data_IF_412186335212
#
_entry.id   IF_412186335212
#
_cell.length_a   1.000
_cell.length_b   1.000
_cell.length_c   1.000
_cell.angle_alpha   90.00
_cell.angle_beta   90.00
_cell.angle_gamma   90.00
#
_symmetry.space_group_name_H-M   'P 1'
#
loop_
_entity.id
_entity.type
_entity.pdbx_description
1 polymer ?
#
# COMPACT_ATOMS: atom_id res chain seq x y z
N UNK A 1 -1.16 -8.80 -27.16
CA UNK A 1 -1.41 -7.61 -26.53
C UNK A 1 0.12 -7.28 -25.73
N UNK A 2 0.67 -6.18 -26.98
CA UNK A 2 2.57 -5.46 -26.96
C UNK A 2 2.42 -4.57 -25.09
N UNK A 3 3.52 -5.16 -24.79
CA UNK A 3 4.03 -4.44 -23.85
C UNK A 3 4.30 -3.03 -24.25
N UNK A 4 3.76 -2.60 -25.18
CA UNK A 4 3.85 -0.82 -25.24
C UNK A 4 2.39 -0.43 -24.92
N UNK A 5 0.85 -1.15 -24.97
CA UNK A 5 0.21 -1.18 -24.57
C UNK A 5 -0.34 -1.20 -22.95
N UNK A 6 0.58 -2.35 -22.16
CA UNK A 6 0.63 -2.45 -20.84
C UNK A 6 1.29 -1.20 -20.15
N UNK A 7 2.18 -0.83 -20.72
CA UNK A 7 2.81 0.64 -20.22
C UNK A 7 1.60 2.31 -19.92
N UNK A 8 0.96 1.67 -20.77
CA UNK A 8 -0.22 3.16 -21.02
C UNK A 8 -1.60 2.65 -19.80
N UNK A 9 -1.19 1.50 -19.36
CA UNK A 9 -2.50 1.06 -18.75
C UNK A 9 -2.54 1.53 -17.39
N UNK A 10 -3.47 2.07 -16.37
CA UNK A 10 -3.69 2.62 -15.29
C UNK A 10 -3.55 1.62 -14.19
N UNK A 11 -3.89 -0.01 -14.56
CA UNK A 11 -3.44 -0.95 -13.89
C UNK A 11 -1.69 -1.00 -13.35
N UNK A 12 -1.08 -0.39 -14.37
CA UNK A 12 0.76 -0.95 -14.44
C UNK A 12 1.00 0.37 -12.97
N UNK A 13 0.00 1.78 -13.17
CA UNK A 13 0.12 2.69 -12.08
C UNK A 13 0.13 2.08 -10.57
N UNK A 14 -0.72 1.34 -10.17
CA UNK A 14 -0.74 0.22 -9.16
C UNK A 14 0.09 -0.41 -8.78
N UNK A 15 0.42 -1.11 -9.77
CA UNK A 15 1.85 -2.29 -9.37
C UNK A 15 2.96 -0.89 -9.64
N UNK A 16 3.32 -0.74 -9.89
CA UNK A 16 4.37 0.52 -9.54
C UNK A 16 4.31 0.73 -8.33
N UNK A 17 3.03 1.41 -7.68
CA UNK A 17 2.74 2.10 -6.36
C UNK A 17 3.13 1.21 -5.45
N UNK A 18 2.51 -0.03 -5.75
CA UNK A 18 2.33 -1.07 -4.29
C UNK A 18 4.09 -1.85 -4.43
N UNK A 19 5.04 -1.77 -5.60
CA UNK A 19 6.36 -1.99 -5.66
C UNK A 19 6.97 -1.36 -4.89
N UNK A 20 7.31 0.26 -4.70
CA UNK A 20 7.49 1.13 -3.81
C UNK A 20 7.12 1.08 -2.93
N UNK A 21 6.36 0.67 -1.90
CA UNK A 21 5.31 0.28 -0.87
C UNK A 21 6.07 -1.13 -0.53
N UNK A 22 6.20 -2.02 -1.05
CA UNK A 22 6.40 -3.08 -0.66
C UNK A 22 8.49 -2.99 -0.77
N UNK A 23 9.18 -2.18 -1.01
CA UNK A 23 10.23 -2.19 -0.88
C UNK A 23 10.52 -1.18 -0.06
N UNK A 24 9.73 -0.12 0.61
CA UNK A 24 9.64 0.82 1.74
C UNK A 24 9.49 -0.06 2.97
N UNK A 25 8.41 -0.93 2.64
CA UNK A 25 8.28 -2.48 4.10
C UNK A 25 9.33 -2.70 4.36
N UNK A 26 9.97 -3.67 3.25
CA UNK A 26 10.79 -4.48 3.44
C UNK A 26 12.36 -3.60 4.36
N UNK A 27 12.45 -2.37 4.01
CA UNK A 27 13.72 -1.32 4.45
C UNK A 27 13.45 -1.04 6.01
N UNK A 28 12.02 -0.59 6.45
CA UNK A 28 11.85 -1.09 7.87
C UNK A 28 11.32 -2.59 8.53
N UNK A 29 11.36 -3.41 7.85
CA UNK A 29 11.53 -4.16 8.51
C UNK A 29 12.78 -5.11 8.78
N UNK A 30 13.65 -4.52 7.76
CA UNK A 30 15.73 -5.04 8.39
C UNK A 30 16.02 -4.25 9.28
N UNK A 31 15.57 -2.57 9.62
CA UNK A 31 15.60 -2.02 9.88
C UNK A 31 15.21 -2.66 11.67
N UNK A 32 14.27 -3.31 11.81
CA UNK A 32 13.78 -3.97 12.76
C UNK A 32 14.78 -5.07 13.48
N UNK A 33 14.99 -5.65 12.20
CA UNK A 33 15.14 -6.96 12.50
C UNK A 33 17.42 -7.23 12.64
N UNK A 34 18.13 -5.89 12.31
CA UNK A 34 19.19 -5.95 12.64
C UNK A 34 19.43 -5.74 14.05
N UNK A 35 19.84 -6.34 15.09
CA UNK A 35 19.71 -6.57 16.17
C UNK A 35 21.06 -5.03 16.92
N UNK A 36 20.82 -4.18 16.75
CA UNK A 36 21.49 -2.52 17.55
C UNK A 36 21.48 -2.83 18.62
N UNK A 37 22.50 -3.83 19.07
CA UNK A 37 22.89 -3.34 20.87
C UNK A 37 23.34 -2.11 20.90
N UNK A 38 22.65 -1.31 20.26
CA UNK A 38 23.19 0.25 20.42
C UNK A 38 22.36 1.44 19.72
N UNK A 39 21.60 0.98 19.36
CA UNK A 39 20.29 1.60 19.00
C UNK A 39 19.04 1.84 20.12
N UNK A 40 18.88 2.56 20.52
CA UNK A 40 18.08 3.02 21.27
C UNK A 40 16.86 3.47 21.10
N UNK A 41 16.18 3.08 20.05
CA UNK A 41 14.85 3.57 19.17
C UNK A 41 13.99 3.54 20.70
N UNK A 42 13.63 4.72 20.18
CA UNK A 42 12.01 5.39 21.35
C UNK A 42 11.15 4.18 21.38
N UNK A 43 10.45 3.80 22.10
CA UNK A 43 9.35 3.00 21.83
C UNK A 43 8.37 3.83 21.05
N UNK A 44 8.13 5.12 21.29
CA UNK A 44 7.02 5.63 20.29
C UNK A 44 7.74 5.65 18.58
N UNK A 45 8.78 5.23 18.53
CA UNK A 45 9.14 5.07 17.14
C UNK A 45 8.99 3.59 17.00
N UNK A 46 9.57 3.07 17.53
CA UNK A 46 8.96 1.05 17.32
C UNK A 46 7.13 1.25 16.78
N UNK A 47 6.48 1.74 18.07
CA UNK A 47 5.15 2.20 17.58
C UNK A 47 4.59 2.50 16.52
N UNK A 48 5.39 3.04 15.77
CA UNK A 48 5.22 4.30 14.71
C UNK A 48 5.25 3.32 13.06
N UNK A 49 6.61 2.23 13.42
CA UNK A 49 7.39 1.76 12.49
C UNK A 49 6.33 0.76 12.54
N UNK A 50 5.80 -0.16 13.37
CA UNK A 50 4.72 -1.67 13.19
C UNK A 50 3.24 -0.56 12.87
N UNK A 51 2.74 0.63 12.83
CA UNK A 51 1.40 1.05 12.62
C UNK A 51 1.89 1.31 10.71
N UNK A 52 3.23 2.11 10.29
CA UNK A 52 3.32 1.76 9.21
C UNK A 52 3.65 0.47 8.45
N UNK A 53 3.97 -0.12 8.66
CA UNK A 53 4.20 -1.77 8.17
C UNK A 53 2.70 -1.93 7.94
N UNK A 54 1.81 -1.75 8.99
CA UNK A 54 0.29 -2.77 9.20
C UNK A 54 -0.41 -2.13 7.93
N UNK A 55 0.07 -0.32 8.35
CA UNK A 55 -1.10 -0.57 7.00
C UNK A 55 -0.35 -0.05 5.93
N UNK A 56 0.77 0.08 5.40
CA UNK A 56 1.33 -0.03 4.23
C UNK A 56 1.18 -1.64 3.63
N UNK A 57 1.44 -2.73 4.61
CA UNK A 57 1.04 -3.90 3.93
C UNK A 57 -0.67 -4.34 3.58
N UNK A 58 -1.41 -3.56 4.63
CA UNK A 58 -3.15 -3.89 4.18
C UNK A 58 -3.53 -2.63 2.96
N UNK A 59 -2.86 -1.71 2.47
CA UNK A 59 -2.67 -0.78 1.47
C UNK A 59 -2.31 -1.73 0.50
N UNK A 60 -1.02 -2.23 0.02
CA UNK A 60 -0.41 -3.06 -0.99
C UNK A 60 -1.73 -4.15 -1.32
N UNK A 61 -2.20 -4.73 -0.36
CA UNK A 61 -3.03 -5.99 -1.16
C UNK A 61 -4.35 -4.63 -1.55
N UNK A 62 -4.63 -4.05 -0.89
CA UNK A 62 -6.03 -3.29 -1.94
C UNK A 62 -5.54 -2.98 -2.96
N UNK A 63 -3.83 -2.40 -3.29
CA UNK A 63 -3.74 -2.03 -4.43
C UNK A 63 -3.79 -3.57 -5.65
N UNK A 64 -3.42 -4.24 -5.47
CA UNK A 64 -3.61 -5.65 -6.12
C UNK A 64 -5.28 -5.65 -6.58
N UNK A 65 -6.00 -5.80 -5.18
CA UNK A 65 -7.77 -5.60 -5.58
C UNK A 65 -8.13 -4.81 -6.66
N UNK A 66 -7.20 -3.38 -6.49
CA UNK A 66 -7.93 -2.36 -7.35
C UNK A 66 -6.80 -2.43 -9.41
N UNK A 67 -5.97 -2.85 -8.96
CA UNK A 67 -5.27 -3.39 -10.40
C UNK A 67 -6.04 -4.32 -11.05
N UNK A 68 -6.74 -5.86 -10.22
CA UNK A 68 -7.56 -6.62 -10.97
C UNK A 68 -8.96 -6.00 -11.66
N UNK A 69 -9.41 -4.52 -10.17
CA UNK A 69 -10.80 -4.19 -10.97
C UNK A 69 -10.42 -2.93 -12.18
N UNK A 70 -9.36 -2.82 -12.13
CA UNK A 70 -9.02 -1.91 -13.66
C UNK A 70 -8.46 -2.75 -14.55
N UNK A 71 -8.45 -3.73 -14.39
CA UNK A 71 -8.06 -5.22 -15.54
C UNK A 71 -9.63 -5.04 -16.32
N UNK A 72 -10.21 -5.48 -15.37
CA UNK A 72 -11.80 -6.12 -15.27
C UNK A 72 -12.64 -5.25 -16.27
N UNK A 73 -12.65 -3.69 -15.47
CA UNK A 73 -12.76 -2.42 -16.14
C UNK A 73 -12.31 -1.89 -17.73
N UNK A 74 -11.37 -2.21 -18.13
CA UNK A 74 -10.98 -2.34 -19.62
C UNK A 74 -11.39 -3.20 -20.46
N UNK A 75 -11.76 -4.27 -19.78
CA UNK A 75 -12.50 -5.63 -20.63
C UNK A 75 -14.08 -5.63 -20.76
N UNK A 76 -14.78 -4.78 -20.13
CA UNK A 76 -15.90 -4.94 -19.92
C UNK A 76 -16.59 -4.17 -21.24
N UNK A 77 -17.59 -4.41 -22.08
CA UNK A 77 -18.43 -4.45 -22.69
C UNK A 77 -18.93 -3.03 -22.72
N UNK A 78 -19.50 -2.51 -21.54
CA UNK A 78 -19.73 -0.76 -20.88
C UNK A 78 -18.74 0.19 -21.23
N UNK A 79 -19.22 1.14 -22.19
CA UNK A 79 -18.40 2.34 -21.94
C UNK A 79 -18.02 3.26 -20.89
N UNK A 80 -19.03 3.50 -19.90
CA UNK A 80 -19.00 3.99 -18.79
C UNK A 80 -18.26 3.28 -18.01
N UNK A 81 -17.75 1.74 -17.68
CA UNK A 81 -16.82 1.56 -16.68
C UNK A 81 -15.53 1.23 -17.22
N UNK A 82 -15.52 1.16 -18.93
CA UNK A 82 -14.20 1.38 -19.30
C UNK A 82 -13.62 2.94 -19.03
N UNK A 83 -14.47 3.61 -19.21
CA UNK A 83 -14.05 5.40 -18.80
C UNK A 83 -13.29 5.13 -17.21
N UNK A 84 -13.88 4.26 -16.31
CA UNK A 84 -13.33 3.99 -15.08
C UNK A 84 -12.03 4.16 -15.05
N UNK A 85 -11.07 3.04 -16.01
CA UNK A 85 -9.65 2.65 -16.13
C UNK A 85 -9.32 4.25 -16.94
N UNK A 86 -9.11 4.66 -16.42
CA UNK A 86 -8.36 6.02 -16.79
C UNK A 86 -7.59 6.50 -15.74
N UNK A 87 -6.53 7.10 -16.42
CA UNK A 87 -4.84 7.39 -14.69
C UNK A 87 -5.69 8.55 -13.84
N UNK A 88 -6.48 9.34 -14.81
CA UNK A 88 -6.68 10.12 -13.48
C UNK A 88 -7.40 9.91 -12.23
N UNK A 89 -8.31 8.98 -12.91
CA UNK A 89 -9.40 8.10 -11.53
C UNK A 89 -8.21 7.27 -10.80
N UNK A 90 -7.24 6.81 -11.40
CA UNK A 90 -6.41 5.66 -10.69
C UNK A 90 -5.66 6.37 -9.20
N UNK A 91 -5.31 8.26 -10.15
CA UNK A 91 -4.25 8.72 -9.35
C UNK A 91 -5.25 9.31 -7.76
N UNK A 92 -6.81 9.34 -8.35
CA UNK A 92 -7.71 9.60 -7.19
C UNK A 92 -7.99 8.74 -6.08
N UNK A 93 -8.11 7.29 -7.04
CA UNK A 93 -8.08 6.00 -5.88
C UNK A 93 -6.83 5.42 -5.22
N UNK A 94 -5.82 5.73 -5.68
CA UNK A 94 -4.24 5.65 -5.11
C UNK A 94 -4.44 6.10 -3.42
N UNK A 95 -4.72 7.35 -2.91
CA UNK A 95 -4.71 7.74 -1.60
C UNK A 95 -5.60 6.98 -0.77
N UNK A 96 -6.67 6.13 -1.69
CA UNK A 96 -7.93 6.10 -0.47
C UNK A 96 -7.83 4.68 0.36
N UNK A 97 -6.98 4.08 0.24
CA UNK A 97 -6.29 3.15 1.01
C UNK A 97 -6.15 3.05 1.75
N UNK A 98 -4.81 4.09 1.83
CA UNK A 98 -3.91 4.02 3.25
C UNK A 98 -4.16 5.38 4.08
N UNK A 99 -5.53 6.13 3.55
CA UNK A 99 -6.58 7.03 4.82
C UNK A 99 -7.47 5.72 5.59
N UNK A 100 -8.00 4.99 4.39
CA UNK A 100 -9.13 4.33 5.18
C UNK A 100 -8.24 2.83 6.27
N UNK A 101 -7.21 2.55 5.66
CA UNK A 101 -6.22 1.46 6.75
C UNK A 101 -5.88 2.29 8.07
N UNK A 102 -5.27 3.43 7.88
CA UNK A 102 -4.66 4.22 8.80
C UNK A 102 -5.89 4.75 9.92
N UNK A 103 -6.68 4.88 9.26
CA UNK A 103 -8.35 5.03 10.09
C UNK A 103 -8.76 3.52 11.13
N UNK A 104 -8.41 2.84 10.48
CA UNK A 104 -8.70 1.31 11.02
C UNK A 104 -7.85 1.01 11.96
N UNK A 105 -6.42 1.30 11.46
CA UNK A 105 -5.51 0.63 12.81
C UNK A 105 -4.93 1.92 13.02
N UNK A 106 -5.72 2.87 13.56
CA UNK A 106 -5.48 3.93 14.33
C UNK A 106 -5.49 3.63 15.41
N UNK A 107 -6.96 2.88 16.54
CA UNK A 107 -6.89 2.62 17.74
C UNK A 107 -5.65 1.81 18.00
N UNK A 108 -5.22 0.86 17.38
CA UNK A 108 -4.05 -0.15 17.50
C UNK A 108 -2.61 0.66 17.99
N UNK A 109 -2.42 1.79 18.19
CA UNK A 109 -1.82 2.97 18.13
C UNK A 109 -2.20 3.50 19.55
N UNK A 110 -2.85 3.20 19.94
CA UNK A 110 -3.18 3.69 21.35
C UNK A 110 -3.42 2.32 22.50
N UNK A 111 -4.05 1.22 21.80
CA UNK A 111 -4.91 0.35 22.51
C UNK A 111 -3.20 -0.85 22.65
N UNK A 112 -2.24 -0.87 21.97
CA UNK A 112 -1.13 -1.96 22.05
C UNK A 112 -0.19 -0.66 22.64
N UNK A 113 -0.01 -0.81 23.86
CA UNK A 113 1.91 -1.25 24.97
C UNK A 113 2.22 -2.07 24.15
N UNK A 114 3.60 -1.77 23.96
CA UNK A 114 5.00 -2.45 23.93
C UNK A 114 4.58 -3.27 25.10
N UNK A 115 3.88 -4.39 25.38
CA UNK A 115 4.66 -5.23 26.22
C UNK A 115 6.15 -5.96 26.00
N UNK A 116 7.23 -5.20 26.27
CA UNK A 116 8.13 -6.09 26.27
C UNK A 116 8.54 -7.60 26.57
N UNK A 117 9.54 -8.33 25.49
CA UNK A 117 9.44 -9.83 26.07
C UNK A 117 10.28 -10.01 27.64
#
# INVERSE_FOLDING_TARGET
>A
MGIKTFRRSPSAYYVVGQSLVDVNVLLILLFQIIPSTSLSVSSVTCKLMVFFVQVTTTAAMSFLCLSAFDRWACTSQSARIRQLSSIRVARFFFPIPFILWSLINSPFLFYCDLVPP
#
